data_IF_935270949672
#
_entry.id   IF_935270949672
#
_cell.length_a   1.000
_cell.length_b   1.000
_cell.length_c   1.000
_cell.angle_alpha   90.00
_cell.angle_beta   90.00
_cell.angle_gamma   90.00
#
_symmetry.space_group_name_H-M   'P 1'
#
loop_
_entity.id
_entity.type
_entity.pdbx_description
1 polymer ?
#
# COMPACT_ATOMS: atom_id res chain seq x y z
N UNK A 1 -14.65 17.09 15.41
CA UNK A 1 -15.43 16.59 14.23
C UNK A 1 -14.80 15.91 13.25
N UNK A 2 -13.78 16.09 12.76
CA UNK A 2 -13.05 15.36 11.56
C UNK A 2 -12.26 14.10 11.75
N UNK A 3 -12.26 13.50 13.26
CA UNK A 3 -11.72 12.31 13.33
C UNK A 3 -12.75 11.69 13.75
N UNK A 4 -14.34 11.94 13.84
CA UNK A 4 -14.94 11.19 14.25
C UNK A 4 -15.94 10.95 13.05
N UNK A 5 -15.51 11.27 12.07
CA UNK A 5 -16.44 10.99 10.62
C UNK A 5 -15.23 10.07 10.14
N UNK A 6 -14.07 10.39 10.45
CA UNK A 6 -12.93 9.17 9.78
C UNK A 6 -12.71 7.95 10.16
N UNK A 7 -13.39 8.01 11.75
CA UNK A 7 -13.48 6.33 12.52
C UNK A 7 -15.09 5.85 12.05
N UNK A 8 -16.17 6.76 11.40
CA UNK A 8 -17.44 6.30 11.12
C UNK A 8 -17.00 5.59 9.81
N UNK A 9 -16.48 6.39 8.71
CA UNK A 9 -15.79 5.64 7.61
C UNK A 9 -15.27 4.30 7.77
N UNK A 10 -14.59 4.44 8.41
CA UNK A 10 -13.31 2.90 8.89
C UNK A 10 -14.17 1.87 9.26
N UNK A 11 -15.12 1.79 10.52
CA UNK A 11 -16.29 1.29 10.72
C UNK A 11 -16.76 0.73 9.72
N UNK A 12 -17.46 1.44 8.60
CA UNK A 12 -18.50 1.41 7.81
C UNK A 12 -17.58 0.29 6.91
N UNK A 13 -16.68 0.72 6.54
CA UNK A 13 -15.55 -0.48 5.61
C UNK A 13 -15.35 -1.91 6.34
N UNK A 14 -15.19 -1.77 7.72
CA UNK A 14 -14.90 -3.00 8.64
C UNK A 14 -16.23 -3.95 8.48
N UNK A 15 -17.36 -2.96 9.23
CA UNK A 15 -18.84 -3.78 8.79
C UNK A 15 -18.70 -4.80 7.28
N UNK A 16 -18.88 -3.93 6.05
CA UNK A 16 -18.84 -5.14 5.35
C UNK A 16 -17.86 -5.94 4.88
N UNK A 17 -17.10 -6.28 5.97
CA UNK A 17 -16.02 -6.93 5.35
C UNK A 17 -16.01 -8.18 6.50
N UNK A 18 -16.96 -8.10 8.01
CA UNK A 18 -17.30 -9.15 8.88
C UNK A 18 -16.61 -9.06 9.83
N UNK A 19 -15.03 -7.72 10.03
CA UNK A 19 -14.78 -7.44 11.45
C UNK A 19 -15.54 -7.04 12.12
N UNK A 20 -15.13 -7.38 13.71
CA UNK A 20 -15.62 -6.85 14.85
C UNK A 20 -15.90 -5.73 15.08
N UNK A 21 -16.97 -4.73 14.49
CA UNK A 21 -17.48 -3.39 14.34
C UNK A 21 -18.19 -3.17 15.49
N UNK A 22 -18.85 -4.20 15.78
CA UNK A 22 -19.28 -3.71 17.17
C UNK A 22 -18.65 -3.72 18.44
N UNK A 23 -17.40 -4.32 18.89
CA UNK A 23 -16.94 -4.08 19.82
C UNK A 23 -15.76 -2.94 19.69
N UNK A 24 -15.08 -2.52 18.30
CA UNK A 24 -14.69 -1.13 18.50
C UNK A 24 -15.71 -0.58 18.11
N UNK A 25 -17.06 -0.05 18.01
CA UNK A 25 -17.79 0.68 18.03
C UNK A 25 -18.51 1.32 19.33
N UNK A 26 -18.36 -0.22 20.20
CA UNK A 26 -18.97 -0.10 21.88
C UNK A 26 -17.70 1.01 22.83
N UNK A 27 -16.48 0.33 22.24
CA UNK A 27 -14.96 0.76 22.72
C UNK A 27 -15.03 2.59 22.64
N UNK A 28 -15.47 2.96 21.06
CA UNK A 28 -15.37 4.19 20.73
C UNK A 28 -16.45 5.03 21.42
N UNK A 29 -17.65 4.62 21.73
CA UNK A 29 -18.60 4.94 22.48
C UNK A 29 -18.41 5.37 23.70
N UNK A 30 -17.44 4.31 24.39
CA UNK A 30 -17.47 4.72 25.82
C UNK A 30 -16.24 5.27 26.00
N UNK A 31 -15.25 6.25 24.67
CA UNK A 31 -14.07 6.97 25.01
C UNK A 31 -12.87 6.45 25.56
N UNK A 32 -12.24 4.71 25.42
CA UNK A 32 -12.00 4.02 25.72
C UNK A 32 -11.05 3.94 24.51
N UNK A 33 -10.17 4.69 24.18
CA UNK A 33 -9.61 4.75 22.94
C UNK A 33 -8.17 4.01 22.94
N UNK A 34 -8.01 3.26 23.65
CA UNK A 34 -6.97 2.51 24.39
C UNK A 34 -7.26 1.51 23.59
N UNK A 35 -8.66 0.69 24.07
CA UNK A 35 -9.12 -0.75 23.69
C UNK A 35 -9.18 -0.47 22.15
N UNK A 36 -9.98 0.64 21.69
CA UNK A 36 -9.90 1.03 20.34
C UNK A 36 -8.62 0.83 19.30
N UNK A 37 -7.37 1.59 19.90
CA UNK A 37 -6.46 1.06 19.60
C UNK A 37 -5.75 -0.06 19.42
N UNK A 38 -6.20 -1.41 20.57
CA UNK A 38 -5.74 -2.68 20.89
C UNK A 38 -6.61 -3.07 19.76
N UNK A 39 -7.88 -3.33 19.88
CA UNK A 39 -8.45 -3.81 18.79
C UNK A 39 -8.19 -3.64 17.04
N UNK A 40 -7.93 -2.61 16.71
CA UNK A 40 -7.88 -2.47 15.35
C UNK A 40 -6.20 -3.13 15.25
N UNK A 41 -5.04 -2.76 16.13
CA UNK A 41 -4.04 -3.19 15.70
C UNK A 41 -3.83 -4.62 15.94
N UNK A 42 -4.55 -5.17 16.54
CA UNK A 42 -5.26 -6.70 16.57
C UNK A 42 -5.44 -7.22 15.24
N UNK A 43 -6.83 -6.22 14.60
CA UNK A 43 -7.31 -6.62 13.14
C UNK A 43 -6.37 -6.07 12.45
N UNK A 44 -5.66 -5.49 12.02
CA UNK A 44 -4.73 -5.34 11.26
C UNK A 44 -3.42 -6.64 11.13
N UNK A 45 -2.45 -6.70 12.71
CA UNK A 45 -1.61 -7.94 12.82
C UNK A 45 -2.04 -9.48 12.16
N UNK A 46 -3.46 -9.37 12.26
CA UNK A 46 -4.31 -10.92 11.91
C UNK A 46 -4.49 -11.22 11.16
N UNK A 47 -4.59 -10.36 9.97
CA UNK A 47 -4.80 -10.12 8.66
C UNK A 47 -3.87 -9.92 7.65
N UNK A 48 -3.26 -10.47 6.65
CA UNK A 48 -2.62 -10.50 5.49
C UNK A 48 -3.15 -9.44 4.25
N UNK A 49 -3.81 -8.22 4.69
CA UNK A 49 -4.80 -7.25 4.16
C UNK A 49 -3.40 -6.33 3.46
N UNK A 50 -2.23 -6.57 4.16
CA UNK A 50 -1.22 -5.45 4.02
C UNK A 50 -0.29 -6.51 3.07
N UNK A 51 -0.66 -8.15 2.90
CA UNK A 51 0.07 -8.47 2.08
C UNK A 51 0.26 -8.49 0.63
N UNK A 52 1.33 -7.72 -0.03
CA UNK A 52 1.21 -7.72 -1.16
C UNK A 52 0.53 -8.89 -2.46
N UNK A 53 -0.51 -8.64 -2.59
CA UNK A 53 -1.72 -9.51 -3.53
C UNK A 53 -0.03 -9.86 -5.28
N UNK A 54 0.21 -11.29 -4.70
CA UNK A 54 1.27 -11.59 -5.41
C UNK A 54 0.91 -11.28 -7.16
N UNK A 55 0.90 -9.72 -7.54
CA UNK A 55 1.09 -9.73 -8.71
C UNK A 55 2.16 -10.61 -9.44
N UNK A 56 1.96 -11.30 -10.04
CA UNK A 56 2.91 -12.10 -10.72
C UNK A 56 3.94 -11.57 -10.95
N UNK A 57 5.10 -10.95 -10.52
CA UNK A 57 6.69 -10.52 -11.06
C UNK A 57 6.75 -10.43 -12.11
N UNK A 58 7.28 -9.05 -12.63
CA UNK A 58 8.10 -9.00 -14.06
C UNK A 58 8.79 -9.84 -14.06
N UNK A 59 9.53 -9.66 -13.11
CA UNK A 59 10.75 -11.10 -12.81
C UNK A 59 10.84 -12.31 -12.89
N UNK A 60 10.14 -12.57 -12.57
CA UNK A 60 9.42 -14.19 -12.68
C UNK A 60 8.85 -15.01 -13.88
N UNK A 61 8.44 -13.60 -15.25
CA UNK A 61 7.94 -14.56 -17.19
C UNK A 61 8.90 -15.42 -17.45
N UNK A 62 8.30 -16.20 -17.54
CA UNK A 62 9.31 -17.49 -18.54
C UNK A 62 8.79 -17.57 -19.34
N UNK A 63 9.37 -17.89 -20.72
CA UNK A 63 8.35 -18.34 -21.84
C UNK A 63 8.59 -19.30 -21.81
N UNK A 64 6.95 -19.85 -22.41
CA UNK A 64 6.85 -21.61 -22.44
C UNK A 64 6.57 -21.65 -23.69
N UNK A 65 7.37 -22.81 -23.78
CA UNK A 65 7.86 -23.90 -25.24
C UNK A 65 7.47 -23.21 -26.58
N UNK A 66 8.54 -22.72 -26.86
CA UNK A 66 9.05 -21.69 -28.37
C UNK A 66 7.80 -20.66 -28.62
N UNK A 67 7.52 -19.99 -27.44
CA UNK A 67 7.01 -18.18 -27.42
C UNK A 67 8.05 -17.51 -26.93
N UNK A 68 7.69 -16.28 -26.67
CA UNK A 68 8.42 -15.39 -26.33
C UNK A 68 7.85 -14.87 -25.12
N UNK A 69 8.08 -14.07 -23.77
CA UNK A 69 7.80 -13.28 -22.95
C UNK A 69 8.49 -11.89 -22.82
N UNK A 70 7.86 -10.69 -22.83
CA UNK A 70 8.21 -10.06 -22.75
C UNK A 70 7.44 -9.18 -21.38
N UNK A 71 7.96 -8.12 -20.24
CA UNK A 71 7.30 -7.74 -19.05
C UNK A 71 8.07 -6.27 -18.60
N UNK A 72 7.17 -5.37 -18.34
CA UNK A 72 7.90 -4.19 -17.46
C UNK A 72 6.91 -3.65 -16.53
N UNK A 73 7.76 -3.55 -15.64
CA UNK A 73 7.72 -2.88 -14.27
C UNK A 73 8.19 -1.41 -14.34
N UNK A 74 7.38 -0.52 -14.02
CA UNK A 74 8.16 0.82 -13.69
C UNK A 74 7.42 1.60 -12.59
N UNK A 75 8.27 2.37 -11.89
CA UNK A 75 7.48 3.28 -10.33
C UNK A 75 8.36 4.54 -10.47
N UNK A 76 7.89 5.22 -9.91
CA UNK A 76 8.17 6.53 -10.14
C UNK A 76 7.73 7.55 -8.52
N UNK A 77 8.28 8.01 -8.10
CA UNK A 77 7.76 8.67 -7.16
C UNK A 77 7.99 10.57 -7.10
N UNK A 78 7.33 11.88 -6.81
CA UNK A 78 8.18 12.93 -6.55
C UNK A 78 7.09 13.37 -5.44
N UNK A 79 8.44 14.23 -4.29
CA UNK A 79 8.06 14.23 -3.15
C UNK A 79 8.85 16.28 -3.21
N UNK A 80 7.66 16.60 -2.58
CA UNK A 80 7.77 18.40 -2.66
C UNK A 80 7.46 18.79 -1.17
N UNK A 81 8.36 19.24 -0.06
CA UNK A 81 7.83 19.60 0.96
C UNK A 81 8.25 21.59 1.03
N UNK A 82 7.21 22.14 1.69
CA UNK A 82 7.87 23.87 1.96
C UNK A 82 7.59 23.92 3.43
N UNK A 83 8.42 23.91 4.21
CA UNK A 83 8.42 24.27 5.68
C UNK A 83 8.91 25.29 5.68
N UNK A 84 8.64 26.63 6.33
CA UNK A 84 8.76 27.89 7.02
C UNK A 84 9.74 28.45 5.51
N UNK A 85 9.44 28.34 4.65
CA UNK A 85 9.87 28.72 3.09
C UNK A 85 11.15 28.22 2.40
N UNK A 86 11.70 27.33 3.20
CA UNK A 86 12.26 26.34 2.47
C UNK A 86 11.99 24.90 1.88
N UNK A 87 12.17 24.96 0.61
CA UNK A 87 11.55 24.03 -0.37
C UNK A 87 12.43 22.97 -0.45
N UNK A 88 12.29 20.90 -0.17
CA UNK A 88 12.76 20.25 -0.38
C UNK A 88 12.25 19.57 -1.10
N UNK A 89 12.88 19.25 -2.25
CA UNK A 89 12.18 18.32 -3.18
C UNK A 89 13.21 16.62 -3.44
N UNK A 90 12.63 15.64 -3.71
CA UNK A 90 12.97 14.66 -3.90
C UNK A 90 12.46 13.38 -4.76
N UNK A 91 12.95 13.04 -5.70
CA UNK A 91 12.44 12.42 -6.55
C UNK A 91 13.32 10.58 -6.87
N UNK A 92 12.61 9.73 -7.45
CA UNK A 92 13.30 8.81 -7.51
C UNK A 92 12.34 7.79 -8.77
N UNK A 93 13.03 6.54 -9.43
CA UNK A 93 12.17 6.17 -10.45
C UNK A 93 12.92 4.23 -10.31
N UNK A 94 12.25 3.34 -10.18
CA UNK A 94 12.98 2.07 -10.62
C UNK A 94 11.95 1.78 -11.71
N UNK A 95 12.97 0.91 -12.47
CA UNK A 95 12.50 0.09 -14.10
C UNK A 95 12.83 -1.12 -13.63
N UNK A 96 11.84 -2.21 -14.13
CA UNK A 96 12.50 -3.82 -14.31
C UNK A 96 11.93 -4.21 -15.67
N UNK A 97 12.75 -4.80 -16.33
CA UNK A 97 12.75 -5.21 -17.69
C UNK A 97 12.82 -6.69 -17.63
N UNK A 98 12.23 -7.27 -18.25
CA UNK A 98 12.45 -9.12 -17.90
C UNK A 98 11.95 -9.44 -19.96
N UNK A 99 13.18 -10.07 -20.47
CA UNK A 99 12.78 -10.35 -21.69
C UNK A 99 13.37 -11.59 -22.08
N UNK A 100 12.12 -12.40 -22.37
CA UNK A 100 12.74 -14.07 -22.38
C UNK A 100 13.59 -14.64 -20.93
N UNK A 101 12.61 -14.29 -19.94
CA UNK A 101 13.40 -14.41 -18.42
C UNK A 101 14.71 -13.88 -18.39
N UNK A 102 15.58 -12.94 -19.52
CA UNK A 102 16.77 -11.89 -19.02
C UNK A 102 16.05 -10.54 -18.20
N UNK A 103 16.55 -10.55 -17.41
CA UNK A 103 15.88 -9.97 -15.96
C UNK A 103 16.75 -8.71 -16.21
N UNK A 104 16.46 -7.21 -16.38
CA UNK A 104 17.20 -6.16 -15.96
C UNK A 104 16.83 -5.01 -15.42
N UNK A 105 17.27 -4.22 -14.39
CA UNK A 105 17.16 -3.23 -13.27
C UNK A 105 17.97 -2.66 -13.30
N UNK A 106 17.21 -1.49 -13.23
CA UNK A 106 17.87 0.03 -12.95
C UNK A 106 16.90 1.47 -12.36
N UNK A 107 17.63 1.84 -11.37
CA UNK A 107 17.02 3.40 -10.75
C UNK A 107 17.44 4.46 -11.84
N UNK A 108 16.67 5.45 -11.62
CA UNK A 108 16.53 6.47 -13.08
C UNK A 108 16.18 8.05 -11.82
N UNK A 109 16.19 8.78 -12.24
CA UNK A 109 15.96 10.30 -12.04
C UNK A 109 14.98 10.50 -12.69
N UNK A 110 13.24 10.54 -12.88
CA UNK A 110 12.30 10.46 -13.67
C UNK A 110 12.31 12.29 -13.45
N UNK A 111 11.68 12.83 -15.20
CA UNK A 111 11.98 14.39 -15.01
C UNK A 111 10.34 14.42 -15.44
N UNK A 112 10.12 15.29 -14.28
CA UNK A 112 8.52 15.60 -14.03
C UNK A 112 7.76 17.05 -14.31
#
# INVERSE_FOLDING_TARGET
MSKIVLLLMFVAVAAVQGYPADDIASAAARGDWETVHKLLSASFDNKNIWKSVPSGSVKSLKPVGGGHVYGEAEYTFHSSSNVGGQTKEQSGGHKVINNDGKVSEYDFKPTF
#
